data_IF_200320645775
#
_entry.id   IF_200320645775
#
_cell.length_a   1.000
_cell.length_b   1.000
_cell.length_c   1.000
_cell.angle_alpha   90.00
_cell.angle_beta   90.00
_cell.angle_gamma   90.00
#
_symmetry.space_group_name_H-M   'P 1'
#
loop_
_entity.id
_entity.type
_entity.pdbx_description
1 polymer ?
#
# COMPACT_ATOMS: atom_id res chain seq x y z
N UNK A 1 -55.93 0.00 -19.54
CA UNK A 1 -55.25 -0.46 -20.32
C UNK A 1 -53.87 0.56 -20.19
N UNK A 2 -52.59 0.58 -20.45
CA UNK A 2 -51.66 -0.03 -20.49
C UNK A 2 -50.39 -0.65 -19.22
N UNK A 3 -50.37 -1.47 -18.74
CA UNK A 3 -49.10 -2.03 -18.21
C UNK A 3 -47.81 -1.57 -18.65
N UNK A 4 -47.35 0.00 -18.43
CA UNK A 4 -45.67 -0.08 -19.38
C UNK A 4 -44.80 -1.01 -18.23
N UNK A 5 -44.98 -2.23 -18.92
CA UNK A 5 -43.75 -3.78 -18.72
C UNK A 5 -42.38 -3.21 -18.07
N UNK A 6 -41.81 -2.85 -17.36
CA UNK A 6 -40.68 -2.96 -16.62
C UNK A 6 -40.09 -4.11 -16.83
N UNK A 7 -39.20 -3.95 -17.47
CA UNK A 7 -38.51 -5.32 -18.60
C UNK A 7 -37.83 -6.26 -17.28
N UNK A 8 -38.54 -7.32 -17.32
CA UNK A 8 -38.34 -8.75 -16.47
C UNK A 8 -37.24 -9.34 -17.02
N UNK A 9 -36.12 -8.54 -17.41
CA UNK A 9 -34.60 -9.16 -17.68
C UNK A 9 -33.68 -8.69 -16.98
N UNK A 10 -33.81 -7.34 -15.99
CA UNK A 10 -32.92 -7.55 -14.96
C UNK A 10 -33.13 -8.02 -13.63
N UNK A 11 -34.09 -9.02 -13.41
CA UNK A 11 -33.67 -10.37 -12.59
C UNK A 11 -32.59 -11.35 -13.19
N UNK A 12 -33.05 -11.78 -14.25
CA UNK A 12 -32.23 -12.74 -14.65
C UNK A 12 -30.79 -13.11 -14.81
N UNK A 13 -30.39 -11.89 -15.05
CA UNK A 13 -28.72 -11.50 -15.03
C UNK A 13 -27.92 -11.27 -13.94
N UNK A 14 -29.06 -10.66 -12.94
CA UNK A 14 -28.11 -10.22 -11.69
C UNK A 14 -27.85 -11.36 -10.27
N UNK A 15 -28.18 -12.62 -11.05
CA UNK A 15 -27.99 -14.04 -9.87
C UNK A 15 -26.79 -14.59 -10.06
N UNK A 16 -25.79 -14.84 -9.43
CA UNK A 16 -25.04 -15.38 -9.66
C UNK A 16 -23.36 -14.92 -9.92
N UNK A 17 -22.79 -13.58 -8.70
CA UNK A 17 -21.69 -13.73 -8.64
C UNK A 17 -21.48 -13.35 -6.90
N UNK A 18 -22.17 -14.21 -6.18
CA UNK A 18 -21.11 -14.33 -4.76
C UNK A 18 -20.14 -14.71 -4.64
N UNK A 19 -19.25 -14.18 -5.27
CA UNK A 19 -17.55 -14.30 -4.99
C UNK A 19 -17.27 -13.78 -3.87
N UNK A 20 -17.59 -14.46 -2.30
CA UNK A 20 -17.30 -14.31 -1.17
C UNK A 20 -15.86 -13.86 -1.13
N UNK A 21 -16.27 -12.45 0.11
CA UNK A 21 -14.47 -11.81 0.14
C UNK A 21 -13.73 -12.92 1.49
N UNK A 22 -13.19 -14.07 0.94
CA UNK A 22 -12.38 -14.54 2.26
C UNK A 22 -11.22 -14.20 2.00
N UNK A 23 -10.78 -13.96 0.97
CA UNK A 23 -9.29 -13.47 0.70
C UNK A 23 -8.81 -11.98 0.65
N UNK A 24 -10.15 -11.18 0.70
CA UNK A 24 -9.83 -9.89 1.06
C UNK A 24 -9.84 -9.49 2.46
N UNK A 25 -10.06 -10.01 3.17
CA UNK A 25 -9.82 -10.25 4.84
C UNK A 25 -8.55 -10.17 5.31
N UNK A 26 -7.53 -11.64 4.51
CA UNK A 26 -6.43 -11.52 4.83
C UNK A 26 -5.54 -10.61 4.66
N UNK A 27 -5.91 -10.42 2.98
CA UNK A 27 -5.11 -9.14 2.31
C UNK A 27 -4.91 -7.99 2.88
N UNK A 28 -6.04 -7.41 3.37
CA UNK A 28 -6.83 -6.12 4.35
C UNK A 28 -5.47 -6.51 5.66
N UNK A 29 -5.47 -6.97 6.51
CA UNK A 29 -5.02 -7.39 7.67
C UNK A 29 -3.39 -7.40 7.53
N UNK A 30 -2.96 -7.92 6.44
CA UNK A 30 -1.92 -7.77 5.97
C UNK A 30 -1.05 -6.69 5.43
N UNK A 31 -1.99 -5.97 4.55
CA UNK A 31 -1.73 -4.64 3.82
C UNK A 31 -1.47 -3.79 5.49
N UNK A 32 -2.29 -3.19 6.41
CA UNK A 32 -2.20 -2.88 7.56
C UNK A 32 -1.06 -2.83 8.57
N UNK A 33 -0.48 -4.37 8.30
CA UNK A 33 0.57 -4.92 9.22
C UNK A 33 1.73 -4.04 8.67
N UNK A 34 1.58 -4.07 7.46
CA UNK A 34 2.94 -3.79 6.49
C UNK A 34 2.84 -1.95 6.01
N UNK A 35 1.87 -1.65 5.98
CA UNK A 35 1.84 -0.11 6.01
C UNK A 35 2.52 0.52 7.93
N UNK A 36 1.83 -0.42 8.69
CA UNK A 36 2.70 0.13 9.93
C UNK A 36 3.79 -0.19 10.21
N UNK A 37 4.50 -1.29 9.70
CA UNK A 37 5.92 -1.73 9.62
C UNK A 37 6.59 -0.70 9.27
N UNK A 38 6.09 -0.22 7.80
CA UNK A 38 6.86 1.04 7.07
C UNK A 38 6.95 2.19 7.98
N UNK A 39 5.86 2.66 8.03
CA UNK A 39 5.89 4.08 8.69
C UNK A 39 6.66 4.05 9.83
N UNK A 40 6.72 2.61 10.86
CA UNK A 40 7.87 3.05 12.39
C UNK A 40 9.26 2.94 11.94
N UNK A 41 9.37 1.70 10.47
CA UNK A 41 10.90 2.04 10.12
C UNK A 41 11.08 3.65 9.43
N UNK A 42 10.24 4.05 8.84
CA UNK A 42 10.62 5.10 8.10
C UNK A 42 11.27 6.43 9.33
N UNK A 43 9.93 6.57 10.34
CA UNK A 43 10.03 6.93 11.66
C UNK A 43 11.05 6.70 12.33
N UNK A 44 11.71 5.47 12.66
CA UNK A 44 12.88 5.29 13.34
C UNK A 44 14.29 5.43 11.89
N UNK A 45 14.64 5.63 10.71
CA UNK A 45 15.16 6.10 9.86
C UNK A 45 15.91 4.66 8.76
N UNK A 46 15.41 3.25 9.58
CA UNK A 46 15.71 2.17 9.51
C UNK A 46 15.33 2.31 7.30
N UNK A 47 15.79 2.58 7.03
CA UNK A 47 15.99 2.57 5.31
C UNK A 47 15.62 0.66 5.04
N UNK A 48 16.57 0.21 5.72
CA UNK A 48 16.46 -1.26 4.92
C UNK A 48 15.26 -1.65 5.34
N UNK A 49 14.52 -1.95 6.45
CA UNK A 49 13.14 -2.30 6.70
C UNK A 49 12.25 -1.47 6.37
N UNK A 50 12.22 -0.32 6.26
CA UNK A 50 11.10 0.82 5.33
C UNK A 50 11.15 0.20 4.07
N UNK A 51 12.42 -0.27 3.39
CA UNK A 51 12.22 -0.48 1.79
C UNK A 51 11.60 -2.01 2.03
N UNK A 52 11.96 -2.84 2.73
CA UNK A 52 11.12 -4.42 2.68
C UNK A 52 9.72 -4.16 2.87
N UNK A 53 9.39 -3.25 4.18
CA UNK A 53 7.99 -3.29 3.69
C UNK A 53 7.28 -2.82 3.29
N UNK A 54 7.86 -1.52 2.72
CA UNK A 54 7.00 -1.05 1.59
C UNK A 54 7.16 -2.03 -0.35
N UNK A 55 8.01 -3.04 -0.14
CA UNK A 55 8.36 -3.73 -1.11
C UNK A 55 7.34 -5.14 -1.21
N UNK A 56 6.64 -4.99 0.00
CA UNK A 56 5.47 -5.83 0.20
C UNK A 56 4.16 -4.87 0.03
N UNK A 57 4.09 -4.17 0.14
CA UNK A 57 2.88 -3.12 0.02
C UNK A 57 2.36 -3.21 -1.58
N UNK A 58 4.11 -3.11 -2.41
CA UNK A 58 3.66 -2.51 -3.42
C UNK A 58 3.36 -3.96 -4.36
N UNK A 59 2.84 -5.13 -4.04
CA UNK A 59 2.83 -6.25 -4.23
C UNK A 59 1.47 -6.25 -4.27
N UNK A 60 1.17 -5.69 -2.89
CA UNK A 60 -0.10 -6.01 -2.32
C UNK A 60 -1.41 -5.35 -2.84
N UNK A 61 -0.77 -3.46 -3.07
CA UNK A 61 -1.45 -2.60 -3.19
C UNK A 61 -0.68 -1.57 -4.54
N UNK A 62 -0.58 -2.54 -6.05
CA UNK A 62 -0.35 -2.04 -7.18
C UNK A 62 -0.62 -0.77 -7.70
N UNK A 63 -1.55 -0.33 -6.85
CA UNK A 63 -2.15 0.63 -7.56
C UNK A 63 -2.09 1.90 -6.57
N UNK A 64 -1.56 1.90 -5.46
CA UNK A 64 -1.62 2.96 -4.30
C UNK A 64 -0.13 3.87 -4.98
N UNK A 65 0.38 5.16 -5.30
CA UNK A 65 1.22 5.63 -6.04
C UNK A 65 2.34 5.90 -4.17
N UNK A 66 1.45 6.54 -3.28
CA UNK A 66 2.42 6.55 -2.37
C UNK A 66 3.67 5.71 -1.82
N UNK A 67 3.21 4.44 -2.16
CA UNK A 67 4.16 2.92 -1.89
C UNK A 67 5.09 3.74 -2.67
N UNK A 68 5.03 3.83 -3.83
CA UNK A 68 5.74 3.60 -4.97
C UNK A 68 6.84 4.89 -4.75
N UNK A 69 6.23 6.11 -3.86
CA UNK A 69 6.53 7.49 -3.79
C UNK A 69 7.82 7.25 -2.55
N UNK A 70 7.15 6.44 -1.46
CA UNK A 70 8.61 6.17 -0.41
C UNK A 70 9.41 5.36 -0.45
N UNK A 71 8.99 4.29 -1.39
CA UNK A 71 10.18 3.40 -2.23
C UNK A 71 11.54 4.15 -2.99
N UNK A 72 11.06 5.51 -3.73
CA UNK A 72 12.11 6.28 -4.16
C UNK A 72 12.46 6.87 -3.63
N UNK A 73 12.20 7.66 -1.90
CA UNK A 73 12.67 7.96 -1.27
C UNK A 73 13.97 7.17 -0.78
N UNK A 74 13.54 5.84 0.18
CA UNK A 74 14.09 5.01 0.80
C UNK A 74 14.97 4.65 -0.14
N UNK A 75 15.18 4.55 -1.43
CA UNK A 75 16.23 4.04 -2.05
C UNK A 75 17.07 5.26 -2.62
N UNK A 76 16.32 6.84 -2.75
CA UNK A 76 17.59 7.74 -3.12
C UNK A 76 17.92 8.27 -1.94
N UNK A 77 17.40 8.22 -0.69
CA UNK A 77 18.30 8.27 0.39
C UNK A 77 19.55 7.21 1.12
N UNK A 78 18.91 5.77 0.35
CA UNK A 78 20.52 5.06 0.76
C UNK A 78 21.61 4.98 -0.12
N UNK A 79 21.25 5.62 -1.26
CA UNK A 79 22.63 5.88 -2.48
C UNK A 79 22.97 7.06 -1.55
N UNK A 80 22.71 8.07 -0.99
CA UNK A 80 23.61 8.94 -0.64
C UNK A 80 24.33 8.11 0.61
N UNK A 81 25.66 8.65 0.44
CA UNK A 81 26.89 8.11 1.24
C UNK A 81 26.69 8.36 2.59
N UNK A 82 26.29 7.53 3.53
CA UNK A 82 26.49 7.56 4.96
C UNK A 82 27.80 8.15 5.81
N UNK A 83 28.75 8.21 4.96
CA UNK A 83 29.76 8.15 5.07
C UNK A 83 30.22 9.91 4.33
N UNK A 84 29.31 10.54 3.62
CA UNK A 84 29.73 11.52 3.26
C UNK A 84 29.87 12.74 4.43
N UNK A 85 31.30 13.34 4.71
CA UNK A 85 31.67 14.00 5.76
C UNK A 85 30.84 15.58 6.32
N UNK A 86 30.20 15.59 5.14
CA UNK A 86 29.16 16.84 5.29
C UNK A 86 28.13 16.37 6.49
N UNK A 87 27.65 14.92 6.23
CA UNK A 87 26.27 14.70 7.45
C UNK A 87 26.51 14.87 8.80
N UNK A 88 27.54 14.96 9.67
CA UNK A 88 28.32 15.29 10.66
C UNK A 88 28.10 16.29 11.08
N UNK A 89 27.08 17.48 11.09
CA UNK A 89 26.94 18.79 11.66
C UNK A 89 26.57 18.75 13.13
N UNK A 90 26.25 18.21 14.30
CA UNK A 90 26.13 18.10 15.68
C UNK A 90 25.21 19.59 15.69
N UNK A 91 23.65 18.97 15.65
CA UNK A 91 23.01 20.37 16.12
C UNK A 91 23.36 20.46 17.97
N UNK A 92 24.13 20.87 18.01
CA UNK A 92 23.95 21.61 19.66
C UNK A 92 22.87 22.63 19.60
N UNK A 93 22.22 22.17 20.49
CA UNK A 93 21.10 23.12 21.30
C UNK A 93 21.88 23.45 22.20
#
# INVERSE_FOLDING_TARGET
MLLRLRPLWILLFSSWVSVGPAGQQADDATIKRYSQQAEQALAGKDLGAAGSALEKLARLTPNVPEVYANLGTVYYTQIEPRDSPCAAHPRNL
#
